data_IF_867444147068
#
_entry.id   IF_867444147068
#
_cell.length_a   1.000
_cell.length_b   1.000
_cell.length_c   1.000
_cell.angle_alpha   90.00
_cell.angle_beta   90.00
_cell.angle_gamma   90.00
#
_symmetry.space_group_name_H-M   'P 1'
#
loop_
_entity.id
_entity.type
_entity.pdbx_description
1 polymer ?
#
# COMPACT_ATOMS: atom_id res chain seq x y z
N UNK A 1 14.30 -13.43 8.89
CA UNK A 1 13.58 -14.16 9.69
C UNK A 1 12.90 -12.93 11.15
N UNK A 2 13.84 -12.07 11.72
CA UNK A 2 13.86 -10.86 13.08
C UNK A 2 13.12 -9.49 11.76
N UNK A 3 14.01 -9.51 10.64
CA UNK A 3 13.88 -8.40 9.98
C UNK A 3 12.38 -7.87 9.66
N UNK A 4 11.92 -9.64 8.47
CA UNK A 4 10.57 -9.67 7.96
C UNK A 4 9.57 -9.92 8.83
N UNK A 5 9.57 -10.04 9.87
CA UNK A 5 8.63 -9.88 10.58
C UNK A 5 7.93 -8.92 11.25
N UNK A 6 9.17 -7.58 11.09
CA UNK A 6 9.17 -6.26 11.53
C UNK A 6 8.58 -5.53 10.24
N UNK A 7 8.40 -6.14 8.93
CA UNK A 7 8.34 -4.97 7.95
C UNK A 7 6.95 -5.47 8.02
N UNK A 8 6.14 -6.70 7.95
CA UNK A 8 4.74 -6.97 8.12
C UNK A 8 3.86 -6.33 9.08
N UNK A 9 4.56 -6.50 9.95
CA UNK A 9 3.95 -5.72 11.65
C UNK A 9 3.58 -4.24 11.12
N UNK A 10 5.40 -3.35 10.58
CA UNK A 10 4.70 -2.37 9.99
C UNK A 10 3.48 -1.71 9.23
N UNK A 11 3.85 -2.71 8.08
CA UNK A 11 2.79 -2.27 7.15
C UNK A 11 1.18 -2.19 6.99
N UNK A 12 1.01 -3.93 8.26
CA UNK A 12 -0.02 -4.16 8.89
C UNK A 12 -0.58 -2.66 9.88
N UNK A 13 0.25 -2.06 10.37
CA UNK A 13 0.08 -1.00 11.31
C UNK A 13 -0.12 0.54 10.52
N UNK A 14 0.46 0.98 9.32
CA UNK A 14 0.30 1.30 8.51
C UNK A 14 -0.92 1.59 7.88
N UNK A 15 -1.40 0.02 7.58
CA UNK A 15 -2.85 0.10 6.65
C UNK A 15 -3.96 0.20 7.68
N UNK A 16 -4.01 -0.31 8.89
CA UNK A 16 -4.89 0.30 9.79
C UNK A 16 -4.83 1.64 9.99
N UNK A 17 -3.87 2.79 10.12
CA UNK A 17 -4.05 4.32 10.52
C UNK A 17 -4.56 4.73 9.46
N UNK A 18 -4.41 4.47 8.12
CA UNK A 18 -4.86 4.62 7.18
C UNK A 18 -6.44 4.80 6.91
N UNK A 19 -7.04 3.73 7.55
CA UNK A 19 -8.21 3.11 7.72
C UNK A 19 -9.01 4.04 8.69
N UNK A 20 -8.49 4.29 9.75
CA UNK A 20 -8.56 5.03 11.13
C UNK A 20 -8.71 6.53 10.14
N UNK A 21 -7.71 7.06 9.05
CA UNK A 21 -7.84 8.33 8.54
C UNK A 21 -8.78 8.66 7.65
N UNK A 22 -9.57 7.55 7.15
CA UNK A 22 -10.48 7.47 5.91
C UNK A 22 -11.72 8.41 6.80
N UNK A 23 -11.88 10.00 5.97
CA UNK A 23 -12.55 10.09 6.54
C UNK A 23 -14.09 10.15 6.08
N UNK A 24 -14.72 9.50 7.30
CA UNK A 24 -16.52 9.38 6.94
C UNK A 24 -17.22 10.03 6.17
N UNK A 25 -16.83 11.49 5.35
CA UNK A 25 -17.88 11.78 4.46
C UNK A 25 -17.53 11.89 3.22
N UNK A 26 -16.18 11.20 2.90
CA UNK A 26 -16.19 11.46 1.39
C UNK A 26 -16.76 9.83 0.56
N UNK A 27 -18.01 9.38 1.35
CA UNK A 27 -18.80 8.23 0.71
C UNK A 27 -18.21 7.51 -0.14
N UNK A 28 -16.90 6.84 0.98
CA UNK A 28 -16.08 5.60 -0.19
C UNK A 28 -15.02 6.06 -1.06
N UNK A 29 -15.00 7.30 -1.96
CA UNK A 29 -14.52 7.83 -2.68
C UNK A 29 -12.76 8.18 -1.90
N UNK A 30 -12.10 7.91 -3.44
CA UNK A 30 -10.16 8.21 -2.61
C UNK A 30 -10.21 9.39 -3.18
N UNK A 31 -9.52 10.38 -3.10
CA UNK A 31 -9.35 11.51 -3.70
C UNK A 31 -8.06 11.31 -4.51
N UNK A 32 -7.38 10.92 -5.35
CA UNK A 32 -5.82 11.04 -5.92
C UNK A 32 -5.28 12.51 -5.74
N UNK A 33 -4.74 12.61 -4.97
CA UNK A 33 -3.54 14.40 -4.64
C UNK A 33 -2.67 13.46 -4.98
N UNK A 34 -1.60 14.35 -6.29
CA UNK A 34 -0.65 14.42 -6.56
C UNK A 34 0.46 14.19 -5.37
N UNK A 35 1.51 13.90 -5.30
CA UNK A 35 2.33 14.25 -4.06
C UNK A 35 3.36 15.06 -4.89
N UNK A 36 3.82 15.73 -4.04
CA UNK A 36 4.98 16.49 -4.70
C UNK A 36 6.29 15.90 -4.73
N UNK A 37 7.04 15.70 -6.48
CA UNK A 37 8.38 15.16 -6.40
C UNK A 37 9.39 16.23 -6.11
N UNK A 38 10.53 15.04 -5.53
CA UNK A 38 11.25 15.30 -5.03
C UNK A 38 12.51 15.11 -6.28
N UNK A 39 12.57 15.73 -7.08
CA UNK A 39 13.76 15.65 -8.61
C UNK A 39 15.31 15.88 -8.30
N UNK A 40 15.30 16.30 -6.94
CA UNK A 40 17.43 15.91 -5.93
C UNK A 40 17.23 14.42 -5.33
N UNK A 41 15.84 14.24 -5.31
CA UNK A 41 16.25 12.70 -4.93
C UNK A 41 17.55 11.57 -5.20
N UNK A 42 17.87 11.33 -4.32
CA UNK A 42 19.33 10.63 -4.69
C UNK A 42 18.97 8.92 -5.26
N UNK A 43 17.74 8.62 -4.03
CA UNK A 43 17.40 7.13 -4.57
C UNK A 43 15.52 7.64 -4.60
N UNK A 44 14.78 6.49 -5.15
CA UNK A 44 13.48 6.55 -5.69
C UNK A 44 12.87 6.62 -4.45
N UNK A 45 13.22 6.33 -3.13
CA UNK A 45 12.50 5.85 -1.75
C UNK A 45 12.18 7.34 -1.26
N UNK A 46 13.33 8.56 -1.64
CA UNK A 46 12.88 9.95 -1.27
C UNK A 46 12.07 10.66 -2.20
N UNK A 47 11.98 10.12 -3.54
CA UNK A 47 11.42 11.15 -4.80
C UNK A 47 10.21 11.60 -4.26
N UNK A 48 9.10 11.02 -3.16
CA UNK A 48 8.04 11.56 -2.41
C UNK A 48 8.07 11.38 -1.17
N UNK A 49 7.86 12.65 -0.61
CA UNK A 49 8.09 13.21 0.95
C UNK A 49 6.15 12.66 1.28
N UNK A 50 6.77 11.04 1.96
CA UNK A 50 5.54 10.29 2.04
C UNK A 50 5.17 11.09 3.65
N UNK A 51 5.65 11.69 4.78
CA UNK A 51 5.57 12.17 6.04
C UNK A 51 4.34 13.58 5.63
N UNK A 52 4.31 14.07 4.45
CA UNK A 52 3.54 15.40 3.91
C UNK A 52 2.37 14.95 3.15
N UNK A 53 2.59 13.11 2.60
CA UNK A 53 1.97 12.57 1.29
C UNK A 53 0.68 12.24 2.32
N UNK A 54 -0.63 12.56 1.52
CA UNK A 54 -2.17 11.59 2.62
C UNK A 54 -1.62 10.21 1.89
N UNK A 55 -1.09 9.32 2.86
CA UNK A 55 -1.67 8.43 2.59
C UNK A 55 -2.80 7.53 3.13
N UNK A 56 -3.65 7.34 2.45
CA UNK A 56 -4.68 6.27 2.16
C UNK A 56 -4.70 4.69 1.74
N UNK A 57 -5.59 3.67 2.47
CA UNK A 57 -5.63 2.85 2.64
C UNK A 57 -5.34 1.99 1.19
N UNK A 58 -4.42 1.15 0.85
CA UNK A 58 -4.21 0.26 -0.17
C UNK A 58 -5.86 -0.16 -0.48
N UNK A 59 -5.98 -0.36 -2.19
CA UNK A 59 -7.31 -0.76 -2.64
C UNK A 59 -7.23 -1.69 -2.97
N UNK A 60 -6.21 -2.74 -2.53
CA UNK A 60 -5.94 -4.19 -2.34
C UNK A 60 -6.52 -4.58 -1.29
N UNK A 61 -6.57 -4.00 0.26
CA UNK A 61 -7.17 -4.31 1.40
C UNK A 61 -8.35 -3.67 1.87
N UNK A 62 -8.75 -3.00 0.90
CA UNK A 62 -9.86 -2.55 1.09
C UNK A 62 -11.22 -2.87 1.64
N UNK A 63 -11.29 -4.23 0.94
CA UNK A 63 -12.54 -4.78 1.26
C UNK A 63 -12.10 -6.03 2.18
N UNK A 64 -11.31 -6.34 3.04
CA UNK A 64 -10.45 -7.16 3.97
C UNK A 64 -10.68 -6.81 5.13
N UNK A 65 -11.17 -7.43 6.08
CA UNK A 65 -11.65 -7.05 7.64
C UNK A 65 -9.65 -6.66 8.62
N UNK A 66 -10.12 -5.97 9.55
CA UNK A 66 -9.00 -5.36 10.08
C UNK A 66 -8.93 -6.38 10.79
N UNK A 67 -9.28 -8.02 11.24
CA UNK A 67 -8.98 -8.64 12.49
C UNK A 67 -7.91 -9.63 11.24
N UNK A 68 -8.26 -10.08 9.97
CA UNK A 68 -7.85 -10.52 9.05
C UNK A 68 -6.31 -10.25 8.42
N UNK A 69 -6.37 -8.97 8.82
CA UNK A 69 -4.73 -8.37 8.72
C UNK A 69 -3.96 -8.17 9.59
N UNK A 70 -4.42 -8.19 11.07
CA UNK A 70 -3.68 -8.52 12.03
C UNK A 70 -3.53 -10.21 11.95
N UNK A 71 -3.95 -10.92 12.24
CA UNK A 71 -4.28 -12.36 12.08
C UNK A 71 -2.82 -12.84 10.88
N UNK A 72 -2.93 -12.01 10.25
CA UNK A 72 -1.78 -12.06 8.95
C UNK A 72 -0.27 -12.09 9.41
N UNK A 73 0.01 -10.90 10.68
CA UNK A 73 1.12 -10.25 11.15
C UNK A 73 1.64 -12.06 12.50
N UNK A 74 0.41 -12.47 12.57
CA UNK A 74 0.79 -13.29 13.87
C UNK A 74 1.48 -14.97 13.52
N UNK A 75 1.05 -15.42 11.93
CA UNK A 75 1.62 -16.06 11.67
C UNK A 75 2.74 -16.38 10.42
N UNK A 76 3.52 -17.56 11.24
CA UNK A 76 5.33 -17.53 10.75
C UNK A 76 5.42 -17.50 9.47
N UNK A 77 4.45 -18.20 8.43
CA UNK A 77 4.23 -18.11 7.40
C UNK A 77 3.87 -17.01 7.02
N UNK A 78 3.42 -16.10 6.55
CA UNK A 78 2.73 -15.04 5.80
C UNK A 78 2.13 -15.87 4.61
N UNK A 79 0.88 -15.71 4.79
CA UNK A 79 0.30 -16.86 3.98
C UNK A 79 -0.21 -16.60 2.72
N UNK A 80 0.54 -17.23 1.60
CA UNK A 80 0.38 -16.58 0.34
C UNK A 80 -1.03 -15.55 -0.27
N UNK A 81 -0.76 -14.35 -0.40
CA UNK A 81 -2.04 -13.83 -0.40
C UNK A 81 -2.47 -14.36 -1.73
N UNK A 82 -3.59 -14.62 -1.55
CA UNK A 82 -4.60 -14.97 -3.19
C UNK A 82 -4.99 -13.89 -3.56
N UNK A 83 -4.46 -13.08 -4.36
CA UNK A 83 -4.92 -12.52 -4.78
C UNK A 83 -5.56 -12.53 -5.96
N UNK A 84 -6.55 -11.56 -6.33
CA UNK A 84 -7.67 -11.75 -7.99
C UNK A 84 -6.29 -11.56 -8.85
N UNK A 85 -6.55 -12.75 -10.02
CA UNK A 85 -5.35 -12.27 -11.39
C UNK A 85 -6.01 -11.18 -11.67
N UNK A 86 -5.20 -9.75 -11.25
CA UNK A 86 -5.10 -8.56 -12.23
C UNK A 86 -4.52 -8.46 -13.49
N UNK A 87 -5.01 -8.20 -14.88
CA UNK A 87 -4.32 -8.21 -16.17
C UNK A 87 -2.99 -7.41 -15.57
N UNK A 88 -1.80 -8.28 -15.58
CA UNK A 88 -0.05 -7.25 -15.00
C UNK A 88 -0.44 -6.58 -16.13
N UNK A 89 0.61 -5.66 -16.77
CA UNK A 89 1.29 -5.03 -17.65
C UNK A 89 2.51 -5.94 -17.79
N UNK A 90 2.28 -6.51 -19.35
CA UNK A 90 3.25 -7.23 -19.91
C UNK A 90 4.13 -6.06 -20.51
N UNK A 91 5.44 -6.84 -20.48
CA UNK A 91 6.70 -6.49 -21.25
C UNK A 91 6.18 -5.47 -22.55
N UNK A 92 5.91 -6.55 -23.42
CA UNK A 92 5.29 -6.21 -24.79
C UNK A 92 4.20 -4.92 -24.70
N UNK A 93 3.38 -4.45 -23.87
CA UNK A 93 2.73 -3.07 -22.98
C UNK A 93 3.80 -2.05 -22.81
N UNK A 94 4.50 -1.87 -22.39
CA UNK A 94 5.64 -1.21 -21.79
C UNK A 94 6.82 -0.48 -22.66
N UNK A 95 6.75 -1.36 -24.41
CA UNK A 95 7.49 -1.55 -25.36
C UNK A 95 6.41 -0.39 -26.46
N UNK A 96 5.08 -0.73 -26.01
CA UNK A 96 4.40 -0.09 -27.12
C UNK A 96 4.05 1.53 -27.06
N UNK A 97 4.28 1.68 -25.23
CA UNK A 97 4.39 3.51 -25.06
C UNK A 97 5.56 4.04 -25.68
N UNK A 98 6.36 3.67 -26.63
CA UNK A 98 7.75 4.69 -26.71
C UNK A 98 8.17 4.94 -28.17
#
# INVERSE_FOLDING_TARGET
MILEKNIHELAVSRILAARDKKTKNSGGLRFFKLPKLNFEAADYIDLIDWSNCVITEPPLTMHRKDKYLREMCKEEQFPVLTFEEFPCHTQPVERCEN
#
